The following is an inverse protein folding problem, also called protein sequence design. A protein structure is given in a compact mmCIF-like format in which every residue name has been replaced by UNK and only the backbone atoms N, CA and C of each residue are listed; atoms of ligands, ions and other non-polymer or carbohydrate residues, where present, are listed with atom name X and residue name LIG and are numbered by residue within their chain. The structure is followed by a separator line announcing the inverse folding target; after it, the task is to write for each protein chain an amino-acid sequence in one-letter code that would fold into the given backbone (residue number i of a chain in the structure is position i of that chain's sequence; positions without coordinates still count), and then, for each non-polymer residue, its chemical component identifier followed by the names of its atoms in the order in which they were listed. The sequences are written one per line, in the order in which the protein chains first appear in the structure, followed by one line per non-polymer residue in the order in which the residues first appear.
data_IF_265035494360
#
_entry.id   IF_265035494360
#
_cell.length_a   1.000
_cell.length_b   1.000
_cell.length_c   1.000
_cell.angle_alpha   90.00
_cell.angle_beta   90.00
_cell.angle_gamma   90.00
#
_symmetry.space_group_name_H-M   'P 1'
#
loop_
_entity.id
_entity.type
_entity.pdbx_description
1 polymer ?
#
# COMPACT_ATOMS: atom_id res chain seq x y z
N UNK A 1 -5.91 40.80 -13.47
CA UNK A 1 -6.32 39.60 -13.17
C UNK A 1 -5.38 38.36 -13.35
N UNK A 2 -4.61 38.21 -12.58
CA UNK A 2 -3.15 36.99 -12.35
C UNK A 2 -3.43 35.61 -11.44
N UNK A 3 -4.62 35.02 -12.14
CA UNK A 3 -5.00 33.93 -11.23
C UNK A 3 -5.33 32.60 -12.07
N UNK A 4 -4.47 32.22 -13.82
CA UNK A 4 -4.73 31.23 -14.58
C UNK A 4 -3.50 30.28 -14.07
N UNK A 5 -2.56 30.47 -14.02
CA UNK A 5 -1.10 29.68 -13.40
C UNK A 5 -1.04 28.81 -12.68
N UNK A 6 -1.49 28.69 -11.64
CA UNK A 6 -1.65 27.86 -10.70
C UNK A 6 -2.43 26.57 -10.65
N UNK A 7 -2.85 25.83 -11.46
CA UNK A 7 -3.98 25.11 -11.63
C UNK A 7 -3.40 23.72 -12.36
N UNK A 8 -1.74 23.76 -12.91
CA UNK A 8 -1.56 23.14 -14.00
C UNK A 8 -0.26 22.59 -13.47
N UNK A 9 0.22 22.69 -11.96
CA UNK A 9 1.23 21.97 -11.61
C UNK A 9 1.20 20.89 -10.54
N UNK A 10 0.11 19.79 -10.94
CA UNK A 10 0.46 18.28 -10.67
C UNK A 10 0.47 17.57 -11.41
N UNK A 11 1.72 17.34 -11.90
CA UNK A 11 2.23 15.90 -13.06
C UNK A 11 3.01 15.29 -11.84
N UNK A 12 2.95 14.10 -11.78
CA UNK A 12 3.52 12.72 -11.83
C UNK A 12 2.70 12.49 -10.17
N UNK A 13 2.02 11.62 -9.60
CA UNK A 13 2.36 10.16 -10.13
C UNK A 13 0.94 9.12 -10.40
N UNK A 14 1.04 8.67 -11.59
CA UNK A 14 0.33 7.28 -11.57
C UNK A 14 -1.35 7.34 -10.88
N UNK A 15 -2.11 8.74 -10.72
CA UNK A 15 -3.11 8.64 -9.81
C UNK A 15 -4.51 8.13 -10.68
N UNK A 16 -4.96 6.80 -11.23
CA UNK A 16 -5.96 6.67 -11.10
C UNK A 16 -7.05 6.45 -9.53
N UNK A 17 -8.04 6.64 -9.75
CA UNK A 17 -8.93 6.40 -8.43
C UNK A 17 -8.41 5.26 -7.49
N UNK A 18 -7.92 5.10 -6.47
CA UNK A 18 -7.15 4.59 -5.57
C UNK A 18 -8.21 3.49 -5.50
N UNK A 19 -7.73 2.04 -5.57
CA UNK A 19 -7.99 1.21 -5.81
C UNK A 19 -8.51 0.45 -4.28
N UNK A 20 -9.48 0.71 -3.14
CA UNK A 20 -10.46 0.46 -2.18
C UNK A 20 -10.03 -0.32 -2.11
N UNK A 21 -10.47 -1.15 -2.68
CA UNK A 21 -10.53 -2.65 -2.26
C UNK A 21 -9.23 -3.49 -1.95
N UNK A 22 -7.99 -3.05 -2.99
CA UNK A 22 -6.65 -3.28 -2.23
C UNK A 22 -6.07 -2.75 -1.17
N UNK A 23 -6.60 -1.56 -1.14
CA UNK A 23 -5.98 -0.83 -0.24
C UNK A 23 -6.50 -1.72 1.35
N UNK A 24 -7.54 -1.55 1.46
CA UNK A 24 -8.31 -2.38 2.28
C UNK A 24 -7.89 -3.88 2.69
N UNK A 25 -7.61 -4.59 1.68
CA UNK A 25 -6.97 -6.25 1.74
C UNK A 25 -5.18 -5.90 2.12
N UNK A 26 -4.75 -4.59 2.16
CA UNK A 26 -3.34 -4.09 2.45
C UNK A 26 -3.86 -3.77 3.77
N UNK A 27 -4.64 -3.08 4.51
CA UNK A 27 -4.79 -2.64 5.88
C UNK A 27 -5.02 -3.91 6.86
N UNK A 28 -6.01 -4.69 6.08
CA UNK A 28 -6.13 -6.28 6.62
C UNK A 28 -4.75 -6.65 7.27
N UNK A 29 -3.96 -7.05 6.04
CA UNK A 29 -2.80 -7.89 6.30
C UNK A 29 -1.74 -7.10 7.18
N UNK A 30 -1.62 -5.68 7.57
CA UNK A 30 -0.99 -5.18 8.48
C UNK A 30 -1.59 -4.77 9.96
N UNK A 31 -2.98 -5.07 10.27
CA UNK A 31 -3.41 -5.31 11.63
C UNK A 31 -3.00 -6.13 12.43
N UNK A 32 -2.07 -6.97 11.83
CA UNK A 32 -1.77 -8.50 12.73
C UNK A 32 0.17 -8.61 12.77
N UNK A 33 0.56 -7.42 12.17
CA UNK A 33 2.20 -7.30 11.53
C UNK A 33 2.96 -7.00 12.73
N UNK A 34 2.46 -6.11 13.19
CA UNK A 34 2.82 -5.02 14.25
C UNK A 34 4.17 -5.56 15.19
N UNK A 35 3.55 -6.59 15.76
CA UNK A 35 4.65 -7.77 16.41
C UNK A 35 5.94 -8.37 15.53
N UNK A 36 5.00 -8.77 14.20
CA UNK A 36 6.37 -9.69 13.34
C UNK A 36 7.61 -8.44 13.05
N UNK A 37 7.18 -6.88 12.46
CA UNK A 37 8.03 -6.32 11.72
C UNK A 37 8.83 -5.75 13.68
N UNK A 38 8.16 -5.52 14.36
CA UNK A 38 9.10 -4.80 15.70
C UNK A 38 10.26 -5.96 16.11
N UNK A 39 9.97 -7.66 16.21
CA UNK A 39 10.53 -8.69 16.57
C UNK A 39 10.85 -9.25 15.51
N UNK A 40 10.47 -9.77 14.46
CA UNK A 40 10.95 -10.36 13.56
C UNK A 40 12.44 -9.76 13.13
N UNK A 41 12.64 -8.63 12.60
CA UNK A 41 12.88 -7.77 12.34
C UNK A 41 13.48 -7.02 10.70
N UNK A 42 12.12 -7.60 10.00
CA UNK A 42 11.86 -7.26 9.20
C UNK A 42 11.39 -5.44 9.07
N UNK A 43 11.71 -4.47 8.27
CA UNK A 43 10.70 -3.19 7.62
C UNK A 43 9.36 -3.58 7.65
N UNK A 44 8.51 -2.57 8.06
CA UNK A 44 7.19 -2.55 7.01
C UNK A 44 7.12 -3.12 6.22
N UNK A 45 7.93 -2.25 5.24
CA UNK A 45 7.66 -2.45 3.67
C UNK A 45 8.04 -3.84 3.12
N UNK A 46 8.96 -4.64 3.52
CA UNK A 46 9.51 -6.06 3.96
C UNK A 46 8.46 -6.82 4.25
N UNK A 47 7.55 -7.00 5.04
CA UNK A 47 6.61 -7.64 5.85
C UNK A 47 5.15 -7.86 4.78
N UNK A 48 5.07 -5.80 4.28
CA UNK A 48 3.70 -6.02 3.55
C UNK A 48 4.27 -6.54 2.00
N UNK A 49 5.57 -6.98 1.67
CA UNK A 49 5.45 -7.35 0.34
C UNK A 49 5.28 -8.75 0.21
N UNK A 50 5.66 -9.28 1.53
CA UNK A 50 5.54 -10.84 1.79
C UNK A 50 3.99 -10.93 1.58
N UNK A 51 3.47 -10.43 3.08
CA UNK A 51 1.84 -10.50 3.09
C UNK A 51 0.92 -10.51 1.65
N UNK A 52 1.63 -9.07 0.76
CA UNK A 52 1.40 -9.42 -0.80
C UNK A 52 1.46 -10.63 -1.51
N UNK A 53 2.60 -11.38 -1.93
CA UNK A 53 3.25 -12.08 -2.35
C UNK A 53 3.09 -13.61 -1.46
N UNK A 54 2.09 -13.36 -0.48
CA UNK A 54 1.90 -14.97 0.55
C UNK A 54 0.20 -15.17 -0.05
N UNK A 55 -0.01 -13.88 -0.21
CA UNK A 55 -1.61 -13.73 -0.49
C UNK A 55 -1.98 -14.20 -2.43
N UNK A 56 -1.14 -13.50 -3.03
CA UNK A 56 -0.86 -14.42 -4.51
C UNK A 56 -0.52 -16.03 -4.69
N UNK A 57 -1.55 -16.81 -5.26
CA UNK A 57 -1.15 -17.72 -5.81
C UNK A 57 -0.02 -17.80 -6.62
N UNK A 58 1.51 -18.70 -6.80
CA UNK A 58 2.51 -18.69 -7.68
C UNK A 58 2.31 -19.07 -8.83
N UNK A 59 2.80 -18.22 -9.14
CA UNK A 59 2.72 -18.46 -11.08
C UNK A 59 0.66 -17.24 -11.50
N UNK A 60 0.54 -16.47 -10.49
CA UNK A 60 -0.73 -16.22 -11.32
C UNK A 60 -0.35 -14.13 -10.35
N UNK A 61 -0.77 -13.91 -10.89
CA UNK A 61 -1.25 -12.18 -10.68
C UNK A 61 -2.08 -12.21 -9.92
N UNK A 62 -1.65 -11.12 -8.64
CA UNK A 62 -2.87 -10.73 -7.66
C UNK A 62 -3.44 -9.95 -8.38
N UNK A 63 -4.82 -10.15 -7.52
CA UNK A 63 -5.92 -9.61 -7.92
C UNK A 63 -6.24 -7.86 -7.41
N UNK A 64 -5.10 -7.83 -6.44
CA UNK A 64 -5.12 -6.61 -6.38
C UNK A 64 -3.94 -5.64 -6.70
N UNK A 65 -4.24 -3.65 -6.68
CA UNK A 65 -3.44 -3.38 -6.87
C UNK A 65 -2.21 -2.99 -5.83
N UNK A 66 -0.82 -3.59 -6.60
CA UNK A 66 0.17 -3.50 -5.45
C UNK A 66 0.17 -2.50 -4.49
N UNK A 67 0.67 -1.37 -5.20
CA UNK A 67 0.84 0.09 -4.73
C UNK A 67 -0.73 0.65 -3.80
N UNK A 68 -1.53 0.47 -4.07
CA UNK A 68 -2.72 0.58 -3.01
C UNK A 68 -2.63 -0.78 -1.90
N UNK A 69 -2.38 -1.52 -1.68
CA UNK A 69 -2.25 -2.82 -0.87
C UNK A 69 -0.94 -2.58 0.25
N UNK A 70 0.16 -1.92 -0.71
CA UNK A 70 1.47 -1.73 0.02
C UNK A 70 1.01 -0.66 0.88
N UNK A 71 0.13 0.62 0.54
CA UNK A 71 0.25 2.14 1.12
C UNK A 71 -1.11 1.81 2.29
N UNK A 72 -2.08 0.47 2.22
CA UNK A 72 -2.76 0.64 3.31
C UNK A 72 -2.22 -0.62 4.62
N UNK A 73 -1.12 -1.46 4.01
CA UNK A 73 -0.72 -2.44 4.92
C UNK A 73 0.46 -1.71 5.75
N UNK A 74 1.10 -0.51 5.02
CA UNK A 74 2.40 0.16 5.66
C UNK A 74 1.54 1.51 6.52
N UNK A 75 0.41 1.85 6.28
CA UNK A 75 -0.85 2.96 7.09
C UNK A 75 -1.17 1.97 7.93
N UNK A 76 -1.76 0.71 8.30
CA UNK A 76 -2.01 -0.06 9.34
C UNK A 76 -1.01 -0.27 10.33
N UNK A 77 0.23 -0.55 10.01
CA UNK A 77 1.62 -1.15 10.77
C UNK A 77 1.79 0.38 11.41
N UNK A 78 1.67 1.77 11.05
CA UNK A 78 2.51 2.91 11.16
C UNK A 78 1.48 3.34 12.36
N UNK A 79 0.20 3.08 12.42
CA UNK A 79 -0.95 3.18 13.53
C UNK A 79 -0.80 2.20 14.69
N UNK A 80 0.13 1.39 14.97
CA UNK A 80 0.15 0.38 15.50
C UNK A 80 1.17 0.12 16.43
#
# INVERSE_FOLDING_TARGET
MLALVCYALIYATGAGPRDEESYQAGRSAGEGGSTMVKFGGSTPEDYCEQQFVMGTPVGKKSDFDRGDFMDGCIDALSES
#
